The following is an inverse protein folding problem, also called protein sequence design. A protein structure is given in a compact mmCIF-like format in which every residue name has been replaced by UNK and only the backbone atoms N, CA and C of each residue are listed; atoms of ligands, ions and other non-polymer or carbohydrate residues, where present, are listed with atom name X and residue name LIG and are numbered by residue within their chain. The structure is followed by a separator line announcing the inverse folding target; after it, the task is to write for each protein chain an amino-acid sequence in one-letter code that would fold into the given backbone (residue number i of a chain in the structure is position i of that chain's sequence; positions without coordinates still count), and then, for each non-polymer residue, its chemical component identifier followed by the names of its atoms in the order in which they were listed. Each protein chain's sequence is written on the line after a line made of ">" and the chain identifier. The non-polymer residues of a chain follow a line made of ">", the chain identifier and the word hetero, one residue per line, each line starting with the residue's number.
data_IF_828477869817
#
_entry.id   IF_828477869817
#
_cell.length_a   1.000
_cell.length_b   1.000
_cell.length_c   1.000
_cell.angle_alpha   90.00
_cell.angle_beta   90.00
_cell.angle_gamma   90.00
#
_symmetry.space_group_name_H-M   'P 1'
#
loop_
_entity.id
_entity.type
_entity.pdbx_description
1 polymer ?
#
# COMPACT_ATOMS: atom_id res chain seq x y z
N UNK A 1 21.69 0.63 5.87
CA UNK A 1 20.27 1.01 5.31
C UNK A 1 19.45 -0.48 4.89
N UNK A 2 18.39 0.06 4.92
CA UNK A 2 17.31 -1.27 4.54
C UNK A 2 16.97 -0.86 3.30
N UNK A 3 16.73 -2.05 2.47
CA UNK A 3 16.25 -1.56 1.27
C UNK A 3 14.67 -2.01 1.40
N UNK A 4 13.77 -0.85 0.83
CA UNK A 4 12.14 -1.15 1.07
C UNK A 4 11.87 -1.48 -0.35
N UNK A 5 10.15 -1.64 -0.74
CA UNK A 5 9.83 -1.66 -1.75
C UNK A 5 9.13 -0.59 -1.91
N UNK A 6 9.26 0.03 -3.08
CA UNK A 6 8.23 1.23 -4.08
C UNK A 6 6.85 0.31 -4.61
N UNK A 7 5.90 0.19 -3.48
CA UNK A 7 4.39 -0.16 -4.23
C UNK A 7 4.28 0.85 -5.32
N UNK A 8 3.85 -0.38 -5.92
CA UNK A 8 2.50 0.67 -7.67
C UNK A 8 1.69 -0.03 -6.61
N UNK A 9 0.41 0.85 -7.72
CA UNK A 9 -1.19 0.90 -7.12
C UNK A 9 -1.59 -0.84 -7.04
N UNK A 10 -1.13 -1.14 -8.39
CA UNK A 10 -1.84 -2.80 -8.86
C UNK A 10 -1.28 -3.74 -7.06
N UNK A 11 0.05 -3.63 -6.94
CA UNK A 11 0.06 -4.22 -5.53
C UNK A 11 -0.20 -3.71 -4.47
N UNK A 12 -0.42 -2.35 -4.07
CA UNK A 12 -1.82 -2.26 -3.32
C UNK A 12 -2.97 -2.41 -3.26
N UNK A 13 -3.60 -2.38 -4.50
CA UNK A 13 -5.23 -2.90 -4.27
C UNK A 13 -5.06 -4.86 -4.38
N UNK A 14 -3.62 -5.58 -4.68
CA UNK A 14 -3.73 -6.89 -4.10
C UNK A 14 -3.80 -7.15 -2.91
N UNK A 15 -2.81 -6.47 -2.20
CA UNK A 15 -2.46 -7.04 -0.99
C UNK A 15 -3.95 -6.50 -0.09
N UNK A 16 -4.55 -5.28 -0.31
CA UNK A 16 -5.90 -4.72 0.39
C UNK A 16 -7.10 -6.10 0.05
N UNK A 17 -7.18 -6.32 -0.99
CA UNK A 17 -7.97 -7.08 -1.42
C UNK A 17 -7.73 -8.79 -0.78
N UNK A 18 -6.76 -9.10 -0.89
CA UNK A 18 -6.45 -10.42 -0.72
C UNK A 18 -5.69 -11.25 0.68
N UNK A 19 -6.16 -10.95 1.88
CA UNK A 19 -6.10 -11.70 3.41
C UNK A 19 -4.99 -12.22 3.37
N UNK A 20 -4.73 -13.30 2.16
CA UNK A 20 -4.00 -14.55 2.19
C UNK A 20 -2.38 -13.85 1.45
N UNK A 21 -2.21 -12.69 0.62
CA UNK A 21 -0.98 -11.96 0.17
C UNK A 21 -0.51 -10.94 1.05
N UNK A 22 -2.12 -10.40 1.85
CA UNK A 22 -1.40 -9.45 2.50
C UNK A 22 -0.23 -9.87 4.32
N UNK A 23 -0.98 -11.40 4.21
CA UNK A 23 -0.45 -12.02 5.02
C UNK A 23 1.34 -12.33 5.29
N UNK A 24 1.64 -12.87 3.57
CA UNK A 24 3.00 -12.95 3.40
C UNK A 24 3.74 -12.29 3.26
N UNK A 25 2.98 -10.75 3.24
CA UNK A 25 3.90 -9.46 3.25
C UNK A 25 3.55 -8.76 4.68
N UNK A 26 3.47 -9.04 5.68
CA UNK A 26 3.18 -8.27 7.24
C UNK A 26 4.00 -7.70 7.61
N UNK A 27 4.78 -9.10 7.69
CA UNK A 27 6.25 -8.34 7.92
C UNK A 27 6.87 -7.51 7.68
N UNK A 28 7.05 -6.99 6.24
CA UNK A 28 7.44 -6.22 5.83
C UNK A 28 6.59 -4.73 5.95
N UNK A 29 5.96 -4.86 5.91
CA UNK A 29 4.50 -3.90 5.96
C UNK A 29 5.21 -2.94 6.99
N UNK A 30 5.36 -4.44 8.82
CA UNK A 30 5.28 -3.97 10.34
C UNK A 30 6.59 -3.52 10.55
N UNK A 31 7.85 -3.32 9.55
CA UNK A 31 8.74 -2.47 9.41
C UNK A 31 9.26 -1.65 8.65
N UNK A 32 7.96 -1.06 8.09
CA UNK A 32 7.84 0.13 7.77
C UNK A 32 8.78 0.14 6.42
N UNK A 33 8.86 -0.98 5.69
CA UNK A 33 9.66 -1.38 4.07
C UNK A 33 8.42 -0.58 3.00
N UNK A 34 7.73 -0.55 3.42
CA UNK A 34 6.44 -0.11 1.93
C UNK A 34 7.30 1.48 2.08
N UNK A 35 7.37 1.92 0.61
CA UNK A 35 6.95 3.01 0.35
C UNK A 35 6.26 3.21 -0.95
N UNK A 36 5.59 4.62 -0.91
CA UNK A 36 4.77 4.78 -2.23
C UNK A 36 4.94 6.41 -2.67
N UNK A 37 5.18 6.49 -4.02
CA UNK A 37 5.76 7.47 -4.98
C UNK A 37 4.10 8.65 -4.40
N UNK A 38 4.51 10.16 -4.81
CA UNK A 38 3.65 10.56 -5.40
C UNK A 38 2.92 10.63 -6.04
N UNK A 39 2.80 10.28 -7.29
CA UNK A 39 1.72 9.70 -8.55
C UNK A 39 1.18 8.47 -7.41
N UNK A 40 1.56 7.39 -7.00
CA UNK A 40 1.01 6.00 -6.94
C UNK A 40 0.14 6.80 -5.84
N UNK A 41 0.39 7.21 -4.88
CA UNK A 41 -0.25 7.98 -3.74
C UNK A 41 -1.91 8.95 -4.06
N UNK A 42 -1.45 9.97 -5.74
CA UNK A 42 -2.38 9.99 -6.10
C UNK A 42 -3.29 9.52 -6.80
N UNK A 43 -3.32 8.23 -7.32
CA UNK A 43 -4.08 7.06 -8.07
C UNK A 43 -4.72 6.44 -7.12
N UNK A 44 -4.07 6.05 -5.92
CA UNK A 44 -4.88 5.41 -4.80
C UNK A 44 -6.07 6.39 -4.22
N UNK A 45 -5.83 7.67 -3.96
CA UNK A 45 -6.81 9.09 -3.12
C UNK A 45 -8.01 9.35 -4.23
N UNK A 46 -7.36 8.87 -5.49
CA UNK A 46 -8.59 9.30 -6.75
C UNK A 46 -9.61 8.28 -6.69
N UNK A 47 -9.17 7.21 -6.58
CA UNK A 47 -10.25 5.80 -6.25
C UNK A 47 -11.13 6.06 -5.07
N UNK A 48 -10.54 7.04 -3.91
CA UNK A 48 -11.53 7.17 -3.11
C UNK A 48 -12.88 7.27 -3.24
N UNK A 49 -14.24 6.38 -2.57
CA UNK A 49 -15.38 7.12 -2.70
C UNK A 49 -15.62 7.75 -1.23
N UNK A 50 -15.21 7.43 -0.61
CA UNK A 50 -15.44 8.88 0.96
C UNK A 50 -14.36 8.95 1.44
N UNK A 51 -14.32 10.16 2.24
CA UNK A 51 -13.11 10.59 3.19
C UNK A 51 -12.48 9.56 3.83
N UNK A 52 -12.97 8.41 4.23
CA UNK A 52 -12.83 7.04 5.13
C UNK A 52 -11.80 5.98 3.94
N UNK A 53 -12.54 6.22 3.04
CA UNK A 53 -12.03 5.39 1.81
C UNK A 53 -10.34 6.11 1.15
N UNK A 54 -9.54 6.01 2.70
CA UNK A 54 -8.14 6.59 2.76
C UNK A 54 -6.97 5.82 3.34
N UNK A 55 -5.71 5.74 2.79
CA UNK A 55 -5.18 5.69 3.32
C UNK A 55 -4.38 6.15 4.70
N UNK A 56 -4.58 5.30 5.65
CA UNK A 56 -4.47 5.67 7.11
C UNK A 56 -2.76 5.59 6.85
N UNK A 57 -1.94 6.39 7.79
CA UNK A 57 -0.38 5.97 7.94
C UNK A 57 -0.31 5.09 9.07
#
# INVERSE_FOLDING_TARGET
>A
MKFGFLLDASAFWHLTRAPEAMKAWEHYGAEGLFHVSEPTRGEILYSAENPAHGWRP
#
